data_IF_784793511823
#
_entry.id   IF_784793511823
#
_cell.length_a   1.000
_cell.length_b   1.000
_cell.length_c   1.000
_cell.angle_alpha   90.00
_cell.angle_beta   90.00
_cell.angle_gamma   90.00
#
_symmetry.space_group_name_H-M   'P 1'
#
loop_
_entity.id
_entity.type
_entity.pdbx_description
1 polymer ?
#
# COMPACT_ATOMS: atom_id res chain seq x y z
N UNK A 1 5.27 25.26 -14.95
CA UNK A 1 4.99 25.14 -13.66
C UNK A 1 3.83 24.22 -14.02
N UNK A 2 3.83 23.67 -12.91
CA UNK A 2 2.31 22.37 -12.33
C UNK A 2 2.29 23.17 -11.12
N UNK A 3 0.87 23.88 -11.35
CA UNK A 3 0.05 24.17 -10.62
C UNK A 3 -1.36 23.64 -9.94
N UNK A 4 -1.93 24.35 -8.49
CA UNK A 4 -3.29 23.49 -8.29
C UNK A 4 -4.47 24.48 -8.82
N UNK A 5 -4.94 24.13 -9.35
CA UNK A 5 -6.28 24.17 -9.76
C UNK A 5 -7.16 25.03 -9.12
N UNK A 6 -7.69 26.44 -9.20
CA UNK A 6 -8.40 27.38 -8.16
C UNK A 6 -7.32 27.93 -7.12
N UNK A 7 -5.90 27.29 -7.36
CA UNK A 7 -5.16 27.26 -6.03
C UNK A 7 -5.58 26.47 -4.45
N UNK A 8 -5.92 25.53 -4.70
CA UNK A 8 -7.12 24.52 -4.09
C UNK A 8 -6.49 23.17 -4.28
N UNK A 9 -6.62 22.54 -5.65
CA UNK A 9 -6.70 21.25 -6.05
C UNK A 9 -6.10 20.92 -6.97
N UNK A 10 -5.49 19.04 -7.21
CA UNK A 10 -4.36 18.77 -8.53
C UNK A 10 -6.03 18.42 -8.80
N UNK A 11 -5.87 18.60 -10.82
CA UNK A 11 -6.23 17.91 -11.35
C UNK A 11 -5.62 16.98 -12.43
N UNK A 12 -5.67 15.85 -12.50
CA UNK A 12 -5.10 14.98 -13.32
C UNK A 12 -5.90 14.71 -14.61
N UNK A 13 -5.45 13.35 -15.24
CA UNK A 13 -5.99 13.57 -16.73
C UNK A 13 -7.42 13.50 -16.63
N UNK A 14 -8.37 12.39 -15.58
CA UNK A 14 -9.68 11.91 -15.09
C UNK A 14 -10.12 13.30 -14.90
N UNK A 15 -9.72 14.52 -14.11
CA UNK A 15 -10.99 15.34 -13.26
C UNK A 15 -9.67 15.52 -12.13
N UNK A 16 -10.17 16.14 -10.84
CA UNK A 16 -9.72 16.44 -9.47
C UNK A 16 -8.82 15.09 -9.16
N UNK A 17 -7.69 15.03 -9.05
CA UNK A 17 -7.27 14.08 -8.34
C UNK A 17 -7.10 14.19 -6.79
N UNK A 18 -7.69 13.76 -6.05
CA UNK A 18 -7.95 13.85 -4.43
C UNK A 18 -6.82 13.24 -3.79
N UNK A 19 -5.81 12.30 -4.34
CA UNK A 19 -5.04 11.97 -3.80
C UNK A 19 -3.61 12.41 -3.70
N UNK A 20 -3.32 13.05 -5.00
CA UNK A 20 -2.21 14.28 -5.10
C UNK A 20 -2.69 15.01 -4.22
N UNK A 21 -4.26 15.75 -4.01
CA UNK A 21 -4.23 16.73 -3.48
C UNK A 21 -4.05 16.92 -1.98
N UNK A 22 -4.18 15.30 -1.65
CA UNK A 22 -3.43 15.01 -0.35
C UNK A 22 -2.34 15.21 -0.05
N UNK A 23 -1.64 14.69 -0.94
CA UNK A 23 0.02 14.61 -0.94
C UNK A 23 0.25 16.49 -1.20
N UNK A 24 -0.21 17.42 -1.54
CA UNK A 24 0.09 18.63 -1.42
C UNK A 24 -0.12 19.16 -0.04
N UNK A 25 -1.62 18.99 0.47
CA UNK A 25 -1.99 18.69 2.00
C UNK A 25 -0.63 18.58 3.27
N UNK A 26 -0.13 17.18 2.83
CA UNK A 26 0.65 16.35 3.88
C UNK A 26 2.46 17.47 3.40
N UNK A 27 2.79 18.01 2.29
CA UNK A 27 3.56 18.52 2.19
C UNK A 27 3.73 20.14 2.21
N UNK A 28 2.51 21.17 2.54
CA UNK A 28 2.56 22.31 2.73
C UNK A 28 2.73 22.17 3.93
N UNK A 29 2.12 21.01 4.47
CA UNK A 29 1.94 21.21 6.17
C UNK A 29 3.33 20.62 7.06
N UNK A 30 4.46 20.25 6.23
CA UNK A 30 5.43 19.48 6.50
C UNK A 30 6.44 20.70 6.24
N UNK A 31 6.22 21.74 5.56
CA UNK A 31 7.30 22.65 4.73
C UNK A 31 7.17 23.79 6.15
N UNK A 32 5.72 24.24 6.06
CA UNK A 32 4.92 25.33 6.47
C UNK A 32 4.85 26.57 6.18
N UNK A 33 4.95 28.16 6.67
CA UNK A 33 4.67 29.01 5.95
C UNK A 33 3.76 29.04 5.01
N UNK A 34 3.04 28.06 4.13
CA UNK A 34 1.80 28.48 2.96
C UNK A 34 0.30 28.64 3.88
N UNK A 35 0.56 28.50 4.97
CA UNK A 35 -1.01 29.40 5.77
C UNK A 35 -2.32 29.05 4.30
N UNK A 36 -2.65 30.23 4.11
CA UNK A 36 -3.30 30.60 3.58
C UNK A 36 -3.34 29.05 2.02
N UNK A 37 -2.71 28.73 1.61
CA UNK A 37 -2.38 28.05 0.24
C UNK A 37 -3.14 26.65 1.14
N UNK A 38 -2.36 26.22 1.90
CA UNK A 38 -3.14 24.93 3.11
C UNK A 38 -4.24 24.78 3.39
N UNK A 39 -4.77 26.06 4.18
CA UNK A 39 -5.90 26.18 4.46
C UNK A 39 -7.43 26.08 3.10
N UNK A 40 -7.09 26.44 1.93
CA UNK A 40 -7.74 25.69 0.59
C UNK A 40 -7.85 25.02 0.43
N UNK A 41 -6.40 24.35 0.95
CA UNK A 41 -6.45 22.32 0.07
C UNK A 41 -6.90 21.99 0.79
N UNK A 42 -6.85 21.86 2.16
CA UNK A 42 -7.64 21.75 2.78
C UNK A 42 -9.20 21.49 3.41
N UNK A 43 -9.72 22.75 2.67
CA UNK A 43 -10.97 22.94 2.64
C UNK A 43 -12.09 22.22 1.42
N UNK A 44 -11.11 22.25 -0.06
CA UNK A 44 -11.52 21.63 -1.02
C UNK A 44 -11.32 19.86 -0.47
N UNK A 45 -10.29 19.50 0.08
CA UNK A 45 -10.70 17.78 0.51
C UNK A 45 -11.80 17.70 1.72
N UNK A 46 -11.89 18.49 2.70
CA UNK A 46 -13.10 18.24 3.17
C UNK A 46 -14.35 18.37 2.67
N UNK A 47 -14.89 19.15 1.55
CA UNK A 47 -15.59 19.09 0.99
C UNK A 47 -15.90 18.13 -0.43
N UNK A 48 -14.80 17.76 -0.41
CA UNK A 48 -14.71 15.81 -1.76
C UNK A 48 -14.33 14.87 -0.57
N UNK A 49 -14.44 15.02 0.38
CA UNK A 49 -13.84 13.90 1.78
C UNK A 49 -14.55 12.29 1.20
N UNK A 50 -15.86 12.02 0.99
CA UNK A 50 -16.64 11.35 0.84
C UNK A 50 -16.15 10.81 -0.59
N UNK A 51 -16.00 11.65 -1.65
CA UNK A 51 -15.60 10.95 -3.19
C UNK A 51 -14.16 10.76 -3.01
N UNK A 52 -13.22 11.43 -2.00
CA UNK A 52 -11.75 10.19 -1.89
C UNK A 52 -11.94 8.86 -1.39
N UNK A 53 -13.14 8.94 -0.41
CA UNK A 53 -12.89 7.72 0.79
C UNK A 53 -13.96 6.60 0.27
N UNK A 54 -15.14 7.30 -0.36
CA UNK A 54 -15.85 6.08 -0.96
C UNK A 54 -16.10 5.78 -2.45
N UNK A 55 -15.12 6.73 -3.23
CA UNK A 55 -15.58 7.00 -4.69
C UNK A 55 -16.52 7.78 -5.25
N UNK A 56 -16.76 7.30 -6.45
CA UNK A 56 -17.92 8.24 -7.11
C UNK A 56 -18.55 7.39 -8.27
N UNK A 57 -19.97 7.36 -7.35
CA UNK A 57 -21.08 6.18 -8.20
C UNK A 57 -21.22 6.95 -9.50
N UNK A 58 -20.66 8.00 -10.04
CA UNK A 58 -20.64 8.09 -11.41
C UNK A 58 -19.90 7.20 -12.43
N UNK A 59 -18.68 6.92 -12.05
CA UNK A 59 -17.67 6.24 -12.54
C UNK A 59 -17.98 4.69 -12.47
N UNK A 60 -19.32 4.26 -11.85
CA UNK A 60 -19.32 2.61 -11.69
C UNK A 60 -18.93 2.30 -10.17
N UNK A 61 -18.85 2.80 -9.33
CA UNK A 61 -18.90 2.38 -8.05
C UNK A 61 -19.78 2.00 -7.16
N UNK A 62 -20.33 1.34 -6.00
CA UNK A 62 -21.36 0.86 -5.82
C UNK A 62 -21.71 2.22 -4.62
N UNK A 63 -22.74 1.98 -3.91
CA UNK A 63 -23.26 2.32 -2.50
C UNK A 63 -22.50 1.71 -1.34
N UNK A 64 -21.82 3.17 -0.29
CA UNK A 64 -21.43 2.42 0.65
C UNK A 64 -20.25 2.00 0.58
N UNK A 65 -19.44 2.08 -0.64
CA UNK A 65 -17.77 1.96 -1.00
C UNK A 65 -16.82 2.06 0.02
N UNK A 66 -15.99 2.10 0.32
CA UNK A 66 -14.80 2.72 1.30
C UNK A 66 -13.70 1.71 1.03
N UNK A 67 -12.79 2.50 0.37
CA UNK A 67 -11.41 2.78 0.29
C UNK A 67 -10.39 2.77 1.14
N UNK A 68 -9.52 1.73 2.15
CA UNK A 68 -8.64 1.52 3.32
C UNK A 68 -7.58 2.94 2.76
N UNK A 69 -6.64 2.77 2.36
CA UNK A 69 -5.61 3.77 1.87
C UNK A 69 -5.88 5.28 1.82
N UNK A 70 -7.07 5.59 0.78
CA UNK A 70 -7.11 7.10 1.10
C UNK A 70 -8.04 7.41 2.17
N UNK A 71 -8.62 6.42 2.91
CA UNK A 71 -9.55 6.90 4.66
C UNK A 71 -8.39 7.23 5.40
N UNK A 72 -6.96 5.93 5.61
CA UNK A 72 -5.82 6.32 6.75
C UNK A 72 -5.05 7.20 6.07
N UNK A 73 -5.06 7.51 4.84
CA UNK A 73 -4.15 9.11 4.25
C UNK A 73 -5.00 10.51 4.34
N UNK A 74 -6.26 10.11 4.33
CA UNK A 74 -6.99 11.25 4.41
C UNK A 74 -6.89 11.66 6.25
N UNK A 75 -7.19 10.51 7.17
CA UNK A 75 -7.07 10.64 8.53
C UNK A 75 -5.51 11.28 8.61
N UNK A 76 -4.43 11.34 8.35
CA UNK A 76 -3.05 11.58 8.22
C UNK A 76 -3.19 13.15 7.55
N UNK A 77 -3.37 13.22 6.31
CA UNK A 77 -4.14 14.87 6.42
C UNK A 77 -4.74 15.71 7.15
N UNK A 78 -5.53 14.87 7.88
CA UNK A 78 -6.47 15.76 8.99
C UNK A 78 -5.31 15.86 10.28
N UNK A 79 -4.82 14.80 10.71
CA UNK A 79 -4.67 15.34 11.65
C UNK A 79 -2.97 15.87 11.71
N UNK A 80 -2.07 16.09 10.71
CA UNK A 80 -0.72 17.04 10.15
C UNK A 80 -1.47 18.04 10.25
N UNK A 81 -2.51 18.94 9.82
CA UNK A 81 -2.99 19.75 9.29
C UNK A 81 -3.77 20.22 10.73
N UNK A 82 -3.97 19.62 11.57
CA UNK A 82 -4.23 19.83 13.15
C UNK A 82 -6.20 20.11 13.09
N UNK A 83 -7.05 19.16 11.85
CA UNK A 83 -8.03 18.91 11.85
C UNK A 83 -8.22 17.48 12.19
N UNK A 84 -9.50 17.45 13.26
CA UNK A 84 -10.28 16.53 14.11
C UNK A 84 -10.36 15.68 12.87
N UNK A 85 -9.74 14.44 12.55
CA UNK A 85 -10.17 13.00 11.58
C UNK A 85 -11.71 12.62 11.86
N UNK A 86 -12.02 12.92 13.37
CA UNK A 86 -13.58 11.95 13.41
C UNK A 86 -14.59 12.96 13.48
N UNK A 87 -14.37 14.08 12.22
CA UNK A 87 -15.47 14.69 11.71
C UNK A 87 -14.85 15.54 10.38
N UNK A 88 -13.85 15.03 9.58
CA UNK A 88 -13.39 15.82 8.18
C UNK A 88 -13.95 15.72 7.18
N UNK A 89 -14.65 16.72 6.66
CA UNK A 89 -15.70 16.75 5.24
C UNK A 89 -17.13 16.19 6.44
N UNK A 90 -17.51 15.70 7.66
CA UNK A 90 -18.57 15.14 8.03
C UNK A 90 -18.73 13.90 8.09
N UNK A 91 -17.22 13.06 7.86
CA UNK A 91 -16.69 11.77 8.08
C UNK A 91 -16.17 11.19 9.35
N UNK A 92 -16.19 10.38 9.91
CA UNK A 92 -15.13 9.57 10.85
C UNK A 92 -14.13 8.76 10.87
N UNK A 93 -12.98 9.38 9.77
CA UNK A 93 -12.25 8.32 9.22
C UNK A 93 -11.53 7.66 9.94
N UNK A 94 -11.58 7.50 11.00
CA UNK A 94 -11.06 6.88 12.31
C UNK A 94 -11.85 5.58 12.48
N UNK A 95 -13.08 5.88 12.72
CA UNK A 95 -14.36 4.64 12.86
C UNK A 95 -14.27 4.05 11.42
N UNK A 96 -14.49 4.66 10.67
CA UNK A 96 -14.52 4.02 9.18
C UNK A 96 -13.56 2.91 8.74
N UNK A 97 -11.96 4.27 8.73
CA UNK A 97 -10.53 3.00 8.68
C UNK A 97 -10.89 1.74 9.67
N UNK A 98 -11.49 1.56 10.84
CA UNK A 98 -11.38 0.35 11.97
C UNK A 98 -12.72 -0.58 11.66
N UNK A 99 -13.45 -0.09 10.41
CA UNK A 99 -14.40 -1.37 10.41
C UNK A 99 -13.61 -2.33 8.75
N UNK A 100 -13.15 -1.40 8.02
CA UNK A 100 -12.15 -1.92 6.83
C UNK A 100 -11.09 -3.02 7.30
N UNK A 101 -10.68 -2.98 8.58
CA UNK A 101 -9.70 -3.99 9.46
C UNK A 101 -10.15 -5.30 9.22
N UNK A 102 -9.64 -6.63 8.49
CA UNK A 102 -10.15 -7.74 8.24
C UNK A 102 -9.57 -8.25 9.63
N UNK A 103 -10.19 -9.66 10.19
CA UNK A 103 -9.51 -10.65 11.10
C UNK A 103 -8.37 -10.89 11.26
N UNK A 104 -7.55 -10.43 10.17
CA UNK A 104 -6.05 -10.85 9.98
C UNK A 104 -5.38 -9.36 9.98
N UNK A 105 -6.19 -8.28 10.34
CA UNK A 105 -5.46 -7.21 10.11
C UNK A 105 -5.04 -6.27 8.88
N UNK A 106 -5.26 -6.84 7.83
CA UNK A 106 -5.09 -6.63 6.61
C UNK A 106 -6.24 -5.34 6.70
N UNK A 107 -6.15 -3.90 6.41
CA UNK A 107 -7.29 -3.22 6.01
C UNK A 107 -7.36 -3.52 4.18
N UNK A 108 -8.99 -3.98 4.09
CA UNK A 108 -9.87 -3.97 2.80
C UNK A 108 -10.05 -2.94 2.23
N UNK A 109 -10.19 -2.49 0.83
CA UNK A 109 -11.16 -1.88 -0.26
C UNK A 109 -12.39 -2.54 -0.32
N UNK A 110 -13.43 -2.14 0.36
CA UNK A 110 -14.56 -2.94 -0.25
C UNK A 110 -15.60 -1.79 -1.07
N UNK A 111 -15.13 -1.93 -2.63
CA UNK A 111 -15.38 -1.67 -3.90
C UNK A 111 -16.31 -2.42 -4.65
N UNK A 112 -16.91 -1.54 -5.75
CA UNK A 112 -17.43 -2.82 -6.59
C UNK A 112 -16.36 -2.90 -7.63
N UNK A 113 -15.27 -2.87 -7.54
CA UNK A 113 -13.94 -3.20 -8.32
C UNK A 113 -12.79 -4.27 -7.85
N UNK A 114 -13.50 -4.53 -6.25
CA UNK A 114 -12.50 -5.77 -5.47
C UNK A 114 -11.53 -4.94 -4.82
N UNK A 115 -10.24 -5.78 -4.00
CA UNK A 115 -9.57 -4.99 -2.98
C UNK A 115 -8.23 -5.05 -3.66
N UNK A 116 -8.12 -3.43 -3.44
CA UNK A 116 -6.83 -2.62 -3.82
C UNK A 116 -6.04 -2.02 -2.78
N UNK A 117 -6.45 -2.84 -1.60
CA UNK A 117 -5.34 -2.21 -0.42
C UNK A 117 -4.09 -3.37 -1.09
N UNK A 118 -2.91 -2.25 -0.25
CA UNK A 118 -1.58 -2.51 -0.49
C UNK A 118 -0.95 -1.84 0.82
N UNK A 119 0.65 -1.88 0.69
CA UNK A 119 1.60 -1.80 1.88
C UNK A 119 1.62 -0.51 2.39
N UNK A 120 1.23 -0.03 1.12
CA UNK A 120 0.98 1.72 1.36
C UNK A 120 0.30 2.25 2.23
N UNK A 121 -0.94 1.75 1.96
CA UNK A 121 -2.05 1.96 2.60
C UNK A 121 -2.49 1.72 4.19
N UNK A 122 -1.72 0.44 3.85
CA UNK A 122 -1.60 -0.02 5.21
C UNK A 122 -0.73 0.78 6.32
N UNK A 123 0.71 0.89 5.55
CA UNK A 123 1.05 2.43 6.66
C UNK A 123 0.30 3.44 6.86
N UNK A 124 -0.20 3.37 5.87
CA UNK A 124 -0.85 5.53 6.33
C UNK A 124 -1.91 4.75 7.22
N UNK A 125 -2.55 3.54 7.12
CA UNK A 125 -3.71 3.08 8.22
C UNK A 125 -3.39 2.70 9.30
N UNK A 126 -1.92 2.38 9.60
CA UNK A 126 -1.39 2.21 11.36
C UNK A 126 -1.10 3.17 11.16
N UNK A 127 -0.68 4.30 10.47
CA UNK A 127 -0.07 5.64 11.03
C UNK A 127 -1.14 6.44 11.49
N UNK A 128 -2.23 6.62 11.24
CA UNK A 128 -3.83 7.13 11.02
C UNK A 128 -3.90 6.90 12.63
N UNK A 129 -4.09 5.42 12.71
CA UNK A 129 -4.38 4.74 14.38
C UNK A 129 -3.24 5.24 15.18
N UNK A 130 -2.43 5.23 14.84
CA UNK A 130 -1.52 5.47 15.69
C UNK A 130 -1.16 6.90 16.44
N UNK A 131 -1.37 7.97 15.50
CA UNK A 131 -1.54 9.32 15.71
C UNK A 131 -2.77 9.59 16.66
N UNK A 132 -3.85 8.57 16.57
CA UNK A 132 -4.95 8.33 17.15
C UNK A 132 -4.75 7.58 18.49
N UNK A 133 -3.82 7.22 19.13
CA UNK A 133 -3.78 6.67 20.22
C UNK A 133 -3.60 5.35 20.42
N UNK A 134 -3.15 4.95 19.52
CA UNK A 134 -3.09 3.12 18.83
C UNK A 134 -3.76 2.71 17.97
N UNK A 135 -2.41 2.27 17.11
CA UNK A 135 -3.26 0.77 15.73
C UNK A 135 -3.36 -0.78 16.88
N UNK A 136 -4.95 -1.48 16.56
CA UNK A 136 -5.07 -2.55 16.84
C UNK A 136 -3.79 -3.21 16.28
N UNK A 137 -3.16 -4.35 17.54
CA UNK A 137 -1.70 -4.99 17.12
C UNK A 137 -2.28 -5.84 15.86
N UNK A 138 -3.28 -6.82 15.31
CA UNK A 138 -2.90 -7.26 14.20
C UNK A 138 -3.33 -6.53 12.99
N UNK A 139 -3.41 -5.02 12.66
CA UNK A 139 -2.77 -4.35 11.85
C UNK A 139 -1.49 -3.83 11.38
N UNK A 140 -0.83 -3.92 12.92
CA UNK A 140 0.77 -3.42 12.83
C UNK A 140 1.47 -5.25 12.49
N UNK A 141 0.95 -6.15 13.08
CA UNK A 141 0.95 -7.63 12.61
C UNK A 141 0.88 -7.93 10.66
N UNK A 142 0.05 -7.38 10.43
CA UNK A 142 -0.44 -7.66 8.95
C UNK A 142 0.58 -6.66 7.84
N UNK A 143 0.80 -6.00 8.20
CA UNK A 143 2.26 -4.72 8.00
C UNK A 143 3.41 -5.64 7.95
N UNK A 144 3.70 -6.09 9.05
CA UNK A 144 5.08 -6.43 9.12
C UNK A 144 5.08 -7.95 8.75
N UNK A 145 4.13 -8.81 8.37
CA UNK A 145 3.50 -9.95 7.17
C UNK A 145 4.12 -9.64 5.63
N UNK A 146 3.96 -8.22 5.24
CA UNK A 146 3.93 -8.06 4.35
C UNK A 146 5.73 -6.80 3.65
N UNK A 147 6.25 -7.62 4.74
CA UNK A 147 8.04 -7.35 4.66
C UNK A 147 8.42 -8.67 4.21
N UNK A 148 9.43 -8.18 3.07
CA UNK A 148 10.35 -8.99 2.30
C UNK A 148 11.56 -9.66 2.95
N UNK A 149 12.09 -10.24 3.02
CA UNK A 149 13.25 -10.97 3.05
C UNK A 149 14.78 -10.12 3.29
N UNK A 150 14.72 -9.05 2.38
CA UNK A 150 15.73 -7.89 2.67
C UNK A 150 15.40 -7.17 3.53
N UNK A 151 14.22 -6.98 3.94
CA UNK A 151 13.80 -5.86 4.78
C UNK A 151 12.82 -5.06 4.23
N UNK A 152 12.58 -4.82 3.30
CA UNK A 152 11.88 -3.80 2.47
C UNK A 152 10.56 -4.62 2.41
N UNK A 153 9.93 -3.41 1.73
CA UNK A 153 8.10 -3.93 1.73
C UNK A 153 7.90 -3.64 -0.19
N UNK A 154 6.98 -4.31 -0.66
CA UNK A 154 6.84 -4.28 -2.11
C UNK A 154 5.20 -3.45 -2.18
N UNK A 155 5.10 -2.63 -3.31
CA UNK A 155 4.25 -1.74 -3.50
C UNK A 155 2.84 -2.68 -3.89
N UNK A 156 2.57 -4.23 -3.56
CA UNK A 156 1.06 -4.54 -3.72
C UNK A 156 1.25 -5.52 -2.87
N UNK A 157 -0.21 -6.56 -1.92
CA UNK A 157 0.15 -7.22 -1.61
C UNK A 157 0.23 -8.95 -2.43
N UNK A 158 0.56 -9.53 -2.07
CA UNK A 158 0.34 -11.08 -3.10
C UNK A 158 1.46 -11.08 -3.68
N UNK A 159 1.66 -12.08 -4.73
CA UNK A 159 2.94 -12.31 -5.40
C UNK A 159 4.04 -12.61 -5.07
N UNK A 160 5.21 -12.41 -6.07
CA UNK A 160 6.46 -12.76 -5.39
C UNK A 160 6.80 -11.49 -4.50
N UNK A 161 7.13 -11.38 -3.39
CA UNK A 161 7.78 -10.17 -2.71
C UNK A 161 8.89 -9.38 -3.26
N UNK A 162 8.62 -7.92 -3.97
CA UNK A 162 9.78 -7.44 -4.26
C UNK A 162 9.65 -5.89 -4.00
N UNK A 163 10.73 -5.75 -3.21
CA UNK A 163 10.75 -4.31 -2.07
C UNK A 163 10.65 -2.90 -3.27
N UNK A 164 10.28 -2.30 -3.08
CA UNK A 164 10.14 -0.22 -2.93
C UNK A 164 10.67 0.64 -2.18
N UNK A 165 11.60 1.11 -2.21
CA UNK A 165 11.69 2.66 -1.51
C UNK A 165 10.68 3.00 -1.36
N UNK A 166 9.45 3.32 -2.03
CA UNK A 166 8.11 4.02 -1.56
C UNK A 166 7.65 3.60 -0.70
N UNK A 167 6.85 2.11 -0.40
CA UNK A 167 6.42 1.21 0.24
C UNK A 167 7.63 1.46 1.55
N UNK A 168 9.07 1.14 1.26
CA UNK A 168 9.47 0.91 2.65
C UNK A 168 9.52 2.18 3.27
N UNK A 169 9.26 2.83 2.72
CA UNK A 169 10.01 5.01 3.39
C UNK A 169 8.05 5.06 3.93
N UNK A 170 7.46 4.90 3.86
CA UNK A 170 5.61 4.54 4.56
C UNK A 170 5.82 3.41 5.65
N UNK A 171 6.23 2.43 5.60
CA UNK A 171 5.81 1.12 6.48
C UNK A 171 6.79 1.61 7.67
N UNK A 172 8.41 1.98 7.24
CA UNK A 172 9.28 2.56 8.12
C UNK A 172 8.93 3.43 9.09
N UNK A 173 8.14 4.54 8.65
CA UNK A 173 7.08 5.70 9.75
C UNK A 173 5.89 4.76 10.56
N UNK A 174 5.31 4.02 9.59
CA UNK A 174 4.18 2.80 10.25
C UNK A 174 4.91 2.08 11.99
N UNK A 175 6.13 1.55 11.38
CA UNK A 175 6.51 0.83 12.38
C UNK A 175 7.51 1.34 13.16
N UNK A 176 7.83 2.40 13.16
CA UNK A 176 8.52 3.38 14.24
C UNK A 176 7.67 4.04 15.17
N UNK A 177 6.23 4.34 14.75
CA UNK A 177 5.39 4.84 15.80
C UNK A 177 4.64 3.30 16.11
N UNK A 178 4.83 2.34 15.68
CA UNK A 178 4.18 1.08 16.36
C UNK A 178 5.08 0.33 17.37
N UNK A 179 6.61 1.48 17.61
CA UNK A 179 7.46 0.86 18.50
C UNK A 179 8.19 -0.70 17.95
N UNK A 180 7.77 -1.04 16.38
CA UNK A 180 8.04 -2.53 16.00
C UNK A 180 9.38 -3.46 16.03
N UNK A 181 10.53 -2.63 16.74
CA UNK A 181 11.85 -2.95 16.85
C UNK A 181 12.20 -3.71 15.74
N UNK A 182 13.07 -4.93 15.89
CA UNK A 182 13.53 -5.29 14.15
C UNK A 182 12.63 -5.66 12.98
N UNK A 183 11.72 -5.32 13.04
CA UNK A 183 10.92 -5.34 11.80
C UNK A 183 11.37 -4.26 11.02
N UNK A 184 11.87 -2.56 12.46
CA UNK A 184 11.64 -1.03 11.64
C UNK A 184 13.24 -1.06 11.39
N UNK A 185 14.07 -2.14 12.61
CA UNK A 185 15.83 -1.85 12.12
C UNK A 185 15.99 -2.63 10.58
N UNK A 186 14.99 -3.86 10.03
CA UNK A 186 15.37 -4.10 8.95
C UNK A 186 14.76 -3.11 7.40
N UNK A 187 13.75 -2.46 7.69
CA UNK A 187 13.18 -1.58 6.91
C UNK A 187 14.39 -0.08 6.69
N UNK A 188 14.87 -0.20 8.21
CA UNK A 188 15.54 0.92 7.85
C UNK A 188 17.27 0.73 7.05
N UNK A 189 17.40 -0.81 7.41
CA UNK A 189 18.47 -1.26 6.93
C UNK A 189 18.78 -1.79 5.22
N UNK A 190 17.31 -2.14 4.77
CA UNK A 190 16.96 -1.59 2.98
C UNK A 190 16.80 -0.59 3.02
N UNK A 191 16.35 0.46 3.19
CA UNK A 191 16.63 1.84 3.18
C UNK A 191 18.23 2.09 2.82
N UNK A 192 18.93 2.01 3.99
CA UNK A 192 20.26 2.57 3.81
C UNK A 192 21.20 1.77 2.67
N UNK A 193 20.94 0.59 2.23
CA UNK A 193 21.19 -0.52 1.45
C UNK A 193 21.33 0.03 -0.19
N UNK A 194 20.22 0.33 -0.23
CA UNK A 194 19.46 0.23 -1.60
C UNK A 194 19.36 2.12 -1.86
N UNK A 195 20.07 2.75 -0.80
CA UNK A 195 20.91 4.09 -1.37
C UNK A 195 21.60 4.47 -2.48
N UNK A 196 21.20 4.85 -4.04
CA UNK A 196 21.95 5.11 -5.05
C UNK A 196 23.53 6.25 -4.27
N UNK A 197 24.56 6.50 -5.04
CA UNK A 197 25.62 6.89 -4.64
C UNK A 197 25.71 8.84 -4.67
N UNK A 198 24.27 9.22 -5.82
CA UNK A 198 24.06 10.35 -6.15
C UNK A 198 23.41 10.77 -4.72
N UNK A 199 22.62 10.35 -4.10
CA UNK A 199 21.53 10.24 -3.01
C UNK A 199 20.40 10.00 -3.00
N UNK A 200 20.15 9.45 -4.55
CA UNK A 200 18.68 9.41 -5.34
C UNK A 200 18.21 7.75 -4.51
N UNK A 201 16.80 7.29 -4.88
CA UNK A 201 16.07 5.81 -4.73
C UNK A 201 15.34 5.40 -5.71
N UNK A 202 15.66 4.87 -6.36
CA UNK A 202 15.19 4.35 -7.80
C UNK A 202 13.72 3.92 -7.74
N UNK A 203 12.67 4.22 -7.98
CA UNK A 203 11.57 3.46 -8.37
C UNK A 203 11.62 2.38 -8.77
N UNK A 204 11.00 0.81 -8.25
CA UNK A 204 11.08 -0.50 -8.24
C UNK A 204 10.24 -0.33 -10.04
N UNK A 205 11.04 -0.52 -10.68
CA UNK A 205 10.58 -1.19 -12.40
C UNK A 205 9.85 -2.39 -11.93
N UNK A 206 8.16 -2.03 -12.28
CA UNK A 206 7.19 -3.59 -12.25
C UNK A 206 7.78 -4.03 -13.64
N UNK A 207 8.44 -3.54 -14.38
CA UNK A 207 9.23 -4.70 -15.59
C UNK A 207 10.90 -4.72 -14.99
N UNK A 208 11.06 -5.98 -14.62
CA UNK A 208 11.98 -6.21 -14.09
C UNK A 208 13.41 -6.28 -14.90
N UNK A 209 13.55 -5.99 -16.61
CA UNK A 209 14.07 -5.63 -17.86
C UNK A 209 14.98 -4.43 -17.70
N UNK A 210 13.74 -3.31 -17.31
CA UNK A 210 14.14 -2.00 -17.00
C UNK A 210 15.06 -1.66 -16.09
N UNK A 211 16.30 -0.75 -16.25
CA UNK A 211 17.28 -0.43 -15.85
C UNK A 211 16.35 0.70 -14.54
N UNK A 212 16.66 0.81 -13.77
CA UNK A 212 16.62 1.37 -12.43
C UNK A 212 16.74 2.68 -12.34
N UNK A 213 15.75 3.63 -12.33
CA UNK A 213 16.06 5.26 -12.88
C UNK A 213 15.83 5.57 -11.09
N UNK A 214 16.52 6.69 -11.59
CA UNK A 214 16.54 7.82 -9.76
C UNK A 214 15.17 8.27 -9.74
N UNK A 215 14.20 8.08 -9.25
CA UNK A 215 12.61 8.84 -8.80
C UNK A 215 12.80 10.00 -7.36
N UNK A 216 12.33 11.08 -7.88
CA UNK A 216 11.76 12.14 -6.68
C UNK A 216 10.85 11.42 -5.69
N UNK A 217 9.89 10.70 -6.20
CA UNK A 217 8.71 10.73 -5.08
C UNK A 217 9.27 9.19 -3.97
N UNK A 218 10.01 8.73 -4.80
CA UNK A 218 11.16 7.33 -3.95
C UNK A 218 11.78 7.83 -3.09
N UNK A 219 12.81 8.93 -3.79
CA UNK A 219 13.71 9.29 -2.98
C UNK A 219 13.30 10.47 -1.44
N UNK A 220 12.00 10.86 -2.02
CA UNK A 220 11.42 11.60 -0.69
C UNK A 220 10.32 10.57 0.13
N UNK A 221 9.91 9.73 -0.34
CA UNK A 221 9.08 8.88 0.73
C UNK A 221 10.55 8.00 1.32
N UNK A 222 11.28 7.08 0.87
CA UNK A 222 12.32 6.61 1.58
C UNK A 222 13.33 8.01 2.82
N UNK A 223 13.56 9.39 2.59
CA UNK A 223 13.86 10.10 3.54
C UNK A 223 12.74 10.50 4.09
N UNK A 224 11.37 10.38 4.64
CA UNK A 224 10.50 10.47 5.40
C UNK A 224 10.80 9.10 6.49
N UNK A 225 10.86 8.15 6.03
CA UNK A 225 11.39 7.30 7.03
C UNK A 225 12.52 7.13 7.50
N UNK A 226 13.27 7.39 6.56
CA UNK A 226 14.89 7.96 7.55
C UNK A 226 14.73 8.91 8.43
N UNK A 227 13.95 9.82 8.07
CA UNK A 227 13.47 10.93 9.14
C UNK A 227 13.19 10.20 10.20
N UNK A 228 11.82 9.71 9.93
CA UNK A 228 11.11 8.87 11.37
C UNK A 228 12.02 8.17 11.96
N UNK A 229 13.18 7.36 11.77
CA UNK A 229 14.08 6.28 11.90
C UNK A 229 15.35 7.36 12.15
N UNK A 230 15.61 8.51 12.62
CA UNK A 230 16.41 9.23 12.92
C UNK A 230 17.66 9.16 12.24
N UNK A 231 17.89 8.51 11.10
CA UNK A 231 18.48 8.20 10.21
C UNK A 231 19.01 9.36 9.66
N UNK A 232 20.20 9.55 9.04
CA UNK A 232 20.79 10.63 7.44
C UNK A 232 20.01 10.19 6.38
N UNK A 233 19.65 11.86 6.40
CA UNK A 233 19.09 12.03 5.10
C UNK A 233 19.90 12.93 4.05
N UNK A 234 20.94 13.64 4.60
CA UNK A 234 21.68 14.43 4.17
C UNK A 234 21.87 14.03 2.36
N UNK A 235 22.08 13.07 1.85
CA UNK A 235 22.65 12.59 0.68
C UNK A 235 21.16 12.96 -0.29
N UNK A 236 19.65 12.67 0.31
CA UNK A 236 18.76 12.48 -0.29
C UNK A 236 18.18 13.84 -0.76
N UNK A 237 18.87 14.60 0.75
CA UNK A 237 18.14 16.24 0.44
C UNK A 237 19.22 16.79 -0.55
N UNK A 238 20.27 16.08 -0.23
CA UNK A 238 21.11 16.98 -1.82
C UNK A 238 21.08 16.66 -3.48
N UNK A 239 20.54 15.61 -3.37
CA UNK A 239 19.92 15.23 -4.52
C UNK A 239 18.87 15.70 -4.99
N UNK A 240 17.95 15.55 -3.53
CA UNK A 240 16.22 16.39 -4.13
C UNK A 240 16.60 17.79 -4.91
N UNK A 241 17.56 18.57 -4.11
CA UNK A 241 18.32 20.34 -4.58
C UNK A 241 18.73 19.99 -5.57
N UNK A 242 19.77 18.76 -6.28
CA UNK A 242 20.08 19.17 -7.22
C UNK A 242 19.16 18.70 -8.60
N UNK A 243 18.63 18.14 -8.54
CA UNK A 243 17.32 18.13 -9.35
C UNK A 243 15.99 18.69 -9.22
N UNK A 244 16.47 20.17 -8.67
CA UNK A 244 15.72 21.18 -8.31
C UNK A 244 15.03 22.09 -9.78
N UNK A 245 14.02 22.59 -10.28
CA UNK A 245 13.98 23.27 -11.53
C UNK A 245 13.99 24.56 -10.98
N UNK A 246 14.43 25.28 -12.20
CA UNK A 246 14.08 27.00 -11.78
C UNK A 246 12.78 27.94 -11.73
N UNK A 247 11.65 26.76 -11.62
CA UNK A 247 10.48 27.46 -11.05
C UNK A 247 10.31 26.82 -9.79
N UNK A 248 11.11 25.91 -9.03
CA UNK A 248 11.19 25.49 -7.72
C UNK A 248 10.53 24.25 -7.44
N UNK A 249 10.15 23.73 -8.91
CA UNK A 249 9.93 22.30 -8.46
C UNK A 249 10.51 21.05 -9.39
N UNK A 250 10.05 19.94 -8.74
CA UNK A 250 11.08 19.00 -8.92
C UNK A 250 9.99 18.10 -9.97
N UNK A 251 10.88 17.11 -11.46
CA UNK A 251 10.50 16.29 -12.09
C UNK A 251 10.24 15.35 -11.24
N UNK A 252 9.49 14.04 -11.73
CA UNK A 252 9.71 12.86 -11.21
C UNK A 252 10.53 11.64 -11.62
N UNK A 253 11.08 11.54 -12.75
CA UNK A 253 12.29 10.92 -13.39
C UNK A 253 13.08 12.05 -13.72
N UNK A 254 14.10 12.70 -13.15
CA UNK A 254 14.92 13.44 -14.10
C UNK A 254 15.34 13.49 -15.41
N UNK A 255 16.09 11.87 -15.53
CA UNK A 255 16.59 12.12 -16.90
C UNK A 255 16.16 11.85 -17.84
N UNK A 256 14.47 11.42 -18.26
CA UNK A 256 13.60 11.01 -18.78
C UNK A 256 12.10 12.13 -19.05
N UNK A 257 11.86 13.02 -17.93
CA UNK A 257 10.79 13.80 -17.94
C UNK A 257 11.31 15.01 -16.77
N UNK A 258 12.15 15.99 -17.28
CA UNK A 258 12.86 17.11 -16.41
C UNK A 258 12.20 18.15 -16.00
N UNK A 259 10.92 18.06 -16.72
CA UNK A 259 9.81 19.08 -16.74
C UNK A 259 9.36 18.76 -14.96
N UNK A 260 8.87 19.92 -14.53
CA UNK A 260 8.81 19.93 -13.03
C UNK A 260 6.96 19.53 -12.72
N UNK A 261 6.96 18.41 -11.63
CA UNK A 261 5.84 17.84 -11.55
C UNK A 261 4.96 18.12 -10.15
N UNK A 262 3.74 18.30 -10.29
CA UNK A 262 3.35 18.52 -8.88
C UNK A 262 3.33 17.54 -7.86
N UNK A 263 2.96 16.55 -8.33
CA UNK A 263 3.02 15.07 -7.13
C UNK A 263 4.56 14.86 -6.50
N UNK A 264 5.39 14.99 -7.55
CA UNK A 264 6.88 14.69 -7.10
C UNK A 264 7.42 15.78 -6.02
N UNK A 265 6.84 17.08 -6.67
CA UNK A 265 7.26 18.34 -5.49
C UNK A 265 6.51 18.34 -4.29
N UNK A 266 5.26 17.79 -4.22
CA UNK A 266 4.48 17.97 -3.17
C UNK A 266 5.07 16.79 -2.00
N UNK A 267 5.32 15.80 -2.52
CA UNK A 267 6.50 14.43 -1.73
C UNK A 267 7.23 14.82 -1.27
N UNK A 268 8.14 15.64 -2.10
CA UNK A 268 9.52 15.84 -1.66
C UNK A 268 9.63 17.43 -0.59
N UNK A 269 9.00 18.11 -0.66
CA UNK A 269 8.13 19.43 0.57
C UNK A 269 8.75 18.66 2.17
N UNK A 270 8.21 17.44 2.31
CA UNK A 270 8.45 16.79 3.70
C UNK A 270 9.75 16.39 4.03
N UNK A 271 10.42 15.73 2.64
CA UNK A 271 11.92 15.47 3.13
C UNK A 271 12.76 17.22 2.91
N UNK A 272 12.81 17.74 2.04
CA UNK A 272 13.34 19.19 2.22
C UNK A 272 13.10 19.30 3.15
N UNK A 273 12.07 19.49 4.11
CA UNK A 273 11.84 20.18 5.44
C UNK A 273 12.34 19.26 6.18
N UNK A 274 13.21 18.46 6.26
CA UNK A 274 13.62 16.81 7.04
C UNK A 274 12.63 16.81 8.31
N UNK A 275 11.33 16.55 7.78
CA UNK A 275 9.73 16.19 8.61
C UNK A 275 9.46 14.44 7.87
N UNK A 276 8.86 14.23 9.01
CA UNK A 276 7.99 12.78 8.54
C UNK A 276 6.88 13.44 9.36
N UNK A 277 5.80 12.25 9.13
CA UNK A 277 4.18 11.99 8.91
C UNK A 277 4.40 12.04 10.54
N UNK A 278 4.94 11.28 11.43
CA UNK A 278 4.93 10.96 12.70
C UNK A 278 4.95 12.45 13.55
N UNK A 279 5.75 13.58 12.81
CA UNK A 279 6.39 14.60 13.63
C UNK A 279 6.07 16.01 13.16
N UNK A 280 4.85 16.00 12.35
CA UNK A 280 3.97 17.47 11.53
C UNK A 280 3.13 17.63 12.27
N UNK A 281 2.03 18.14 12.34
CA UNK A 281 1.01 19.13 13.07
C UNK A 281 1.21 18.68 14.33
N UNK A 282 -0.14 19.01 15.71
CA UNK A 282 -0.74 18.63 16.35
C UNK A 282 -0.06 17.42 16.86
N UNK A 283 0.09 17.06 18.16
CA UNK A 283 0.33 15.78 19.15
C UNK A 283 1.15 14.77 17.85
N UNK A 284 2.39 15.13 17.76
CA UNK A 284 3.55 14.63 17.28
C UNK A 284 3.91 13.18 17.47
N UNK A 285 4.17 12.31 17.05
CA UNK A 285 4.79 10.69 17.77
C UNK A 285 6.52 10.97 17.68
N UNK A 286 7.04 10.25 18.66
CA UNK A 286 8.31 10.86 18.67
C UNK A 286 9.35 9.53 17.49
N UNK A 287 9.97 10.45 16.77
CA UNK A 287 11.12 9.62 15.82
C UNK A 287 11.94 9.24 16.91
N UNK A 288 12.22 7.81 16.53
CA UNK A 288 13.24 7.06 17.22
C UNK A 288 13.99 6.17 16.31
N UNK A 289 15.54 5.91 16.89
CA UNK A 289 15.97 5.15 15.80
C UNK A 289 15.97 3.81 16.14
N UNK A 290 15.60 2.68 15.56
CA UNK A 290 14.77 1.32 15.72
C UNK A 290 16.29 0.40 16.35
N UNK A 291 15.99 -0.15 17.28
CA UNK A 291 16.85 -1.18 17.32
C UNK A 291 16.79 -2.83 17.55
N UNK A 292 17.00 -3.59 17.03
CA UNK A 292 16.34 -5.19 16.77
C UNK A 292 17.66 -5.63 18.05
N UNK A 293 17.31 -5.38 19.28
CA UNK A 293 17.40 -6.27 20.00
C UNK A 293 17.50 -7.69 20.48
N UNK A 294 17.77 -8.63 19.84
CA UNK A 294 18.10 -10.07 19.54
C UNK A 294 18.32 -10.69 21.05
N UNK A 295 18.61 -9.83 21.65
CA UNK A 295 19.68 -10.05 23.02
C UNK A 295 18.55 -10.67 24.31
N UNK A 296 17.13 -10.70 24.00
CA UNK A 296 16.15 -11.38 24.60
C UNK A 296 15.86 -12.79 24.94
N UNK A 297 16.30 -13.73 25.22
CA UNK A 297 15.66 -14.87 25.72
C UNK A 297 16.60 -15.90 25.84
N UNK A 298 17.37 -15.92 27.08
CA UNK A 298 18.05 -16.92 27.67
C UNK A 298 17.93 -16.96 29.42
N UNK A 299 16.80 -17.74 29.28
CA UNK A 299 16.80 -17.29 30.98
C UNK A 299 17.50 -18.06 31.38
N UNK A 300 18.76 -17.51 32.72
CA UNK A 300 19.74 -18.32 32.91
C UNK A 300 19.09 -19.15 34.33
N UNK A 301 18.97 -20.04 34.21
CA UNK A 301 18.42 -21.12 35.30
C UNK A 301 20.14 -21.26 36.81
N UNK A 302 19.12 -20.34 37.24
CA UNK A 302 21.07 -20.51 38.54
C UNK A 302 20.28 -21.82 38.97
N UNK A 303 21.61 -22.69 39.15
CA UNK A 303 21.42 -24.46 40.19
C UNK A 303 20.76 -24.11 41.30
N UNK A 304 19.94 -24.13 41.51
CA UNK A 304 19.14 -24.07 43.30
C UNK A 304 19.48 -25.74 43.44
N UNK A 305 20.46 -25.51 44.81
CA UNK A 305 21.25 -26.66 45.85
C UNK A 305 20.46 -27.36 45.97
N UNK A 306 21.13 -28.91 46.20
CA UNK A 306 20.31 -30.20 46.65
C UNK A 306 20.18 -30.22 48.19
N UNK A 307 19.13 -30.45 48.50
CA UNK A 307 19.24 -31.44 50.04
C UNK A 307 19.08 -32.90 49.85
N UNK A 308 19.49 -33.27 50.73
CA UNK A 308 19.58 -35.15 50.78
C UNK A 308 18.88 -35.94 51.46
N UNK A 309 18.20 -37.13 51.03
CA UNK A 309 17.57 -37.95 52.31
C UNK A 309 16.88 -38.94 51.09
N UNK A 310 16.84 -40.06 51.06
CA UNK A 310 17.46 -41.23 51.55
C UNK A 310 16.57 -42.72 52.29
N UNK A 311 16.43 -43.61 51.55
CA UNK A 311 15.51 -44.55 51.65
C UNK A 311 14.01 -44.78 51.81
N UNK A 312 13.33 -45.55 52.14
CA UNK A 312 13.07 -47.27 51.44
C UNK A 312 11.99 -47.48 51.52
N UNK A 313 11.76 -48.61 50.47
CA UNK A 313 10.31 -49.61 49.98
C UNK A 313 9.81 -50.72 50.34
N UNK A 314 8.87 -50.75 50.70
CA UNK A 314 7.98 -51.80 51.00
C UNK A 314 6.12 -52.30 50.32
N UNK A 315 6.35 -53.63 49.97
CA UNK A 315 5.37 -53.92 48.54
C UNK A 315 3.98 -54.51 49.22
N UNK A 316 2.72 -54.48 48.83
CA UNK A 316 1.58 -55.93 48.80
C UNK A 316 1.33 -55.76 47.57
N UNK A 317 0.11 -56.53 47.44
CA UNK A 317 -0.90 -57.07 46.34
C UNK A 317 -2.15 -57.47 46.97
N UNK A 318 -2.93 -57.51 45.50
CA UNK A 318 -4.40 -57.91 45.47
C UNK A 318 -5.21 -56.94 45.09
N UNK A 319 -6.58 -57.14 44.64
CA UNK A 319 -7.03 -58.83 43.49
C UNK A 319 -7.92 -57.91 42.86
N UNK A 320 -8.12 -58.72 41.29
CA UNK A 320 -8.99 -58.65 39.86
C UNK A 320 -9.63 -59.80 39.75
N UNK A 321 -10.92 -60.13 39.83
CA UNK A 321 -11.42 -60.16 38.61
C UNK A 321 -13.08 -59.09 38.73
N UNK A 322 -13.89 -59.10 37.80
CA UNK A 322 -14.53 -60.16 36.86
C UNK A 322 -15.16 -59.24 35.53
N UNK A 323 -15.58 -60.25 34.21
CA UNK A 323 -16.86 -60.24 33.14
C UNK A 323 -16.93 -58.29 32.81
N UNK A 324 -16.89 -57.87 31.76
CA UNK A 324 -17.23 -58.53 30.59
C UNK A 324 -18.98 -58.50 30.34
N UNK A 325 -19.37 -57.77 29.17
CA UNK A 325 -19.51 -58.70 27.47
C UNK A 325 -19.10 -57.51 27.02
N UNK A 326 -19.59 -57.61 25.75
CA UNK A 326 -18.97 -57.25 24.34
C UNK A 326 -19.71 -57.57 22.70
N UNK A 327 -20.26 -56.79 22.00
CA UNK A 327 -20.52 -56.71 20.75
C UNK A 327 -20.08 -56.12 19.81
N UNK A 328 -19.44 -56.32 18.53
CA UNK A 328 -18.75 -55.06 17.73
C UNK A 328 -20.37 -55.06 16.40
N UNK A 329 -19.73 -54.05 15.91
CA UNK A 329 -20.82 -53.16 14.71
C UNK A 329 -20.62 -54.04 13.04
N UNK A 330 -21.76 -53.33 12.12
CA UNK A 330 -21.34 -53.94 10.86
C UNK A 330 -21.22 -52.34 10.36
N UNK A 331 -20.25 -52.32 8.97
CA UNK A 331 -20.24 -51.19 8.12
C UNK A 331 -20.95 -50.84 7.11
N UNK A 332 -21.03 -49.28 6.61
CA UNK A 332 -21.40 -49.01 5.63
C UNK A 332 -20.85 -47.95 5.09
N UNK A 333 -20.80 -47.35 3.54
CA UNK A 333 -19.96 -47.02 2.66
C UNK A 333 -19.80 -45.71 2.33
N UNK A 334 -19.17 -44.51 2.06
CA UNK A 334 -18.84 -43.97 1.83
C UNK A 334 -18.93 -43.35 -0.10
N UNK A 335 -19.97 -42.89 -0.33
CA UNK A 335 -19.57 -42.53 -1.79
C UNK A 335 -18.85 -41.58 -2.31
N UNK A 336 -18.26 -42.07 -3.86
CA UNK A 336 -17.17 -41.27 -4.42
C UNK A 336 -17.55 -41.29 -5.80
N UNK A 337 -17.74 -39.47 -6.03
CA UNK A 337 -17.53 -39.48 -7.59
C UNK A 337 -16.76 -38.34 -8.33
N UNK A 338 -15.86 -38.46 -8.74
CA UNK A 338 -14.75 -37.80 -8.99
C UNK A 338 -14.97 -38.06 -10.66
N UNK A 339 -15.68 -36.99 -11.42
CA UNK A 339 -15.95 -36.46 -13.00
C UNK A 339 -14.40 -35.91 -13.63
N UNK A 340 -13.28 -36.77 -13.67
CA UNK A 340 -11.78 -35.98 -14.71
C UNK A 340 -12.45 -36.56 -16.32
N UNK A 341 -13.19 -35.61 -16.95
CA UNK A 341 -12.80 -35.90 -18.70
C UNK A 341 -11.69 -34.98 -19.31
N UNK A 342 -10.57 -35.69 -19.65
CA UNK A 342 -9.38 -35.59 -20.13
C UNK A 342 -9.41 -36.14 -21.53
N UNK A 343 -9.67 -35.55 -23.09
CA UNK A 343 -9.68 -35.70 -23.85
C UNK A 343 -8.27 -35.27 -24.74
N UNK A 344 -7.44 -36.11 -25.17
CA UNK A 344 -6.21 -35.66 -25.76
C UNK A 344 -6.17 -35.58 -27.57
N UNK A 345 -5.23 -35.00 -28.04
CA UNK A 345 -5.05 -35.07 -29.50
C UNK A 345 -5.40 -35.27 -30.80
N UNK A 346 -5.20 -35.04 -31.89
CA UNK A 346 -3.47 -34.69 -32.48
C UNK A 346 -3.31 -33.48 -33.10
N UNK A 347 -1.85 -33.99 -32.78
CA UNK A 347 -0.77 -33.09 -33.45
C UNK A 347 -1.47 -33.00 -35.07
N UNK A 348 -0.94 -31.50 -35.55
CA UNK A 348 -0.35 -31.78 -36.98
C UNK A 348 0.77 -30.44 -37.46
N UNK A 349 1.70 -31.01 -38.10
CA UNK A 349 2.79 -29.61 -38.33
C UNK A 349 3.16 -29.96 -39.82
N UNK A 350 2.93 -28.10 -40.29
CA UNK A 350 3.45 -27.83 -41.31
C UNK A 350 3.05 -26.34 -41.56
N UNK A 351 3.48 -25.26 -42.26
CA UNK A 351 4.76 -25.48 -42.67
C UNK A 351 5.06 -23.65 -44.05
N UNK A 352 5.83 -22.65 -43.27
CA UNK A 352 6.41 -21.67 -44.47
C UNK A 352 5.43 -20.80 -44.41
N UNK A 353 5.93 -19.64 -44.31
CA UNK A 353 6.25 -18.19 -45.03
C UNK A 353 4.86 -17.65 -46.11
N UNK A 354 4.50 -16.52 -45.88
CA UNK A 354 5.32 -15.35 -46.29
C UNK A 354 4.44 -13.98 -46.34
N UNK A 355 4.89 -13.04 -45.84
CA UNK A 355 4.73 -11.83 -46.51
C UNK A 355 3.96 -10.48 -45.48
N UNK A 356 4.34 -9.55 -45.71
CA UNK A 356 4.69 -8.06 -45.41
C UNK A 356 3.01 -7.47 -44.72
N UNK A 357 2.43 -6.53 -43.28
CA UNK A 357 1.91 -5.61 -43.48
C UNK A 357 1.72 -5.30 -41.79
N UNK A 358 2.38 -4.01 -41.79
CA UNK A 358 2.99 -3.39 -40.65
C UNK A 358 1.85 -2.25 -39.97
N UNK A 359 1.34 -2.43 -38.87
CA UNK A 359 0.32 -1.08 -38.16
C UNK A 359 1.41 -0.56 -37.58
N UNK A 360 1.10 0.88 -37.31
CA UNK A 360 1.97 2.05 -36.76
C UNK A 360 1.99 1.65 -35.46
N UNK A 361 3.06 2.04 -34.80
CA UNK A 361 3.60 1.80 -33.39
C UNK A 361 2.56 2.74 -32.16
N UNK A 362 1.79 1.73 -31.44
CA UNK A 362 0.90 2.42 -30.38
C UNK A 362 1.63 3.25 -29.78
N UNK A 363 1.16 4.42 -29.21
CA UNK A 363 1.86 4.92 -28.12
C UNK A 363 2.52 4.26 -27.13
N UNK A 364 3.89 4.19 -26.46
CA UNK A 364 4.58 3.76 -25.49
C UNK A 364 3.61 3.93 -24.11
N UNK A 365 3.22 3.13 -23.49
CA UNK A 365 2.95 3.47 -22.26
C UNK A 365 4.07 3.66 -21.15
N UNK A 366 3.75 5.06 -20.71
CA UNK A 366 4.56 5.43 -19.95
C UNK A 366 4.46 4.47 -18.56
N UNK A 367 5.86 4.59 -17.89
CA UNK A 367 5.69 3.40 -16.50
C UNK A 367 4.65 3.83 -15.56
N UNK A 368 3.38 2.97 -15.40
CA UNK A 368 2.34 3.36 -14.65
C UNK A 368 2.90 3.23 -12.96
N UNK A 369 3.26 4.61 -12.03
CA UNK A 369 3.21 4.24 -10.85
C UNK A 369 2.37 3.76 -9.84
N UNK A 370 2.89 3.18 -8.62
CA UNK A 370 1.63 2.60 -7.91
C UNK A 370 0.83 3.85 -7.51
N UNK A 371 -0.16 4.00 -7.76
CA UNK A 371 -1.29 4.85 -7.52
C UNK A 371 -2.54 4.75 -5.91
N UNK A 372 -2.16 5.17 -5.20
CA UNK A 372 -3.06 5.37 -3.99
C UNK A 372 -4.55 5.83 -4.19
N UNK A 373 -4.93 5.55 -4.96
CA UNK A 373 -6.52 5.82 -5.97
C UNK A 373 -6.82 5.04 -6.89
N UNK A 374 -8.17 4.30 -6.82
CA UNK A 374 -8.55 3.19 -7.69
C UNK A 374 -8.43 3.50 -8.97
N UNK A 375 -7.25 2.49 -9.79
CA UNK A 375 -7.07 2.37 -11.26
C UNK A 375 -8.22 2.41 -12.29
N UNK A 376 -9.03 3.43 -12.77
CA UNK A 376 -10.11 3.55 -13.42
C UNK A 376 -9.79 3.56 -15.23
N UNK A 377 -8.33 2.82 -14.84
CA UNK A 377 -8.29 2.63 -16.90
C UNK A 377 -9.02 1.35 -17.03
N UNK A 378 -8.93 0.30 -16.27
CA UNK A 378 -8.69 -0.58 -16.87
C UNK A 378 -10.45 -1.21 -16.81
N UNK A 379 -11.19 -0.80 -15.97
CA UNK A 379 -12.81 -0.50 -15.76
C UNK A 379 -13.24 0.08 -17.29
N UNK A 380 -12.65 1.73 -17.50
CA UNK A 380 -13.57 2.35 -18.21
C UNK A 380 -12.49 2.10 -19.57
N UNK A 381 -11.97 1.29 -19.98
CA UNK A 381 -11.30 0.95 -21.24
C UNK A 381 -11.65 -0.18 -21.37
N UNK A 382 -12.43 -1.37 -20.06
CA UNK A 382 -13.64 -2.08 -20.88
C UNK A 382 -15.24 -1.62 -21.22
N UNK A 383 -15.20 -0.79 -20.31
CA UNK A 383 -16.49 0.12 -20.69
C UNK A 383 -17.34 0.71 -21.96
N UNK A 384 -15.83 0.80 -22.37
CA UNK A 384 -15.36 1.30 -23.79
C UNK A 384 -16.06 0.44 -25.26
N UNK A 385 -15.36 -0.43 -24.76
CA UNK A 385 -15.88 -1.71 -26.01
C UNK A 385 -16.43 -2.39 -25.93
N UNK A 386 -17.26 -2.61 -24.68
CA UNK A 386 -18.84 -2.99 -24.12
C UNK A 386 -19.79 -2.08 -24.79
N UNK A 387 -19.68 -0.65 -24.86
CA UNK A 387 -20.69 0.35 -25.41
C UNK A 387 -20.25 -0.01 -27.13
N UNK A 388 -19.36 0.08 -27.16
CA UNK A 388 -18.42 -0.44 -29.09
C UNK A 388 -19.43 -1.53 -29.60
N UNK A 389 -19.20 -2.56 -28.74
CA UNK A 389 -19.69 -3.90 -29.38
C UNK A 389 -21.54 -3.95 -28.81
N UNK A 390 -21.76 -3.23 -28.20
CA UNK A 390 -23.33 -3.07 -28.32
C UNK A 390 -24.08 -1.93 -29.11
N UNK A 391 -23.16 -1.03 -29.57
CA UNK A 391 -23.90 -0.09 -30.16
C UNK A 391 -23.61 -0.80 -31.85
N UNK A 392 -22.65 -2.17 -31.90
CA UNK A 392 -22.45 -2.59 -33.52
C UNK A 392 -23.70 -3.75 -33.45
N UNK A 393 -24.06 -4.31 -32.42
CA UNK A 393 -24.76 -4.90 -32.36
C UNK A 393 -26.36 -4.65 -32.49
N UNK A 394 -26.79 -3.40 -32.57
CA UNK A 394 -27.53 -2.80 -32.50
C UNK A 394 -27.99 -2.33 -33.96
N UNK A 395 -26.89 -1.48 -34.00
CA UNK A 395 -27.25 -1.21 -35.72
C UNK A 395 -27.23 -2.63 -36.49
N UNK A 396 -26.47 -4.25 -35.97
CA UNK A 396 -27.05 -5.46 -37.53
C UNK A 396 -28.35 -5.34 -37.12
N UNK A 397 -28.83 -5.56 -35.83
CA UNK A 397 -30.41 -6.07 -35.57
C UNK A 397 -31.36 -5.11 -36.63
N UNK A 398 -31.09 -3.93 -36.57
CA UNK A 398 -32.21 -2.61 -37.33
C UNK A 398 -31.66 -2.95 -38.50
N UNK A 399 -30.57 -3.30 -39.08
CA UNK A 399 -30.14 -3.51 -40.47
C UNK A 399 -30.98 -5.43 -40.96
N UNK A 400 -31.01 -6.29 -39.98
CA UNK A 400 -32.05 -6.96 -40.64
C UNK A 400 -33.55 -7.12 -40.45
N UNK A 401 -34.15 -6.11 -39.45
CA UNK A 401 -35.63 -5.88 -39.34
C UNK A 401 -35.70 -5.31 -41.13
N UNK A 402 -34.58 -4.30 -41.14
CA UNK A 402 -35.21 -3.07 -42.46
C UNK A 402 -34.73 -4.24 -43.84
N UNK A 403 -35.17 -5.63 -43.97
CA UNK A 403 -34.54 -6.29 -45.10
C UNK A 403 -35.55 -7.91 -45.05
N UNK A 404 -36.99 -7.85 -44.44
CA UNK A 404 -38.13 -8.12 -44.17
C UNK A 404 -39.69 -7.34 -44.02
N UNK A 405 -39.39 -6.15 -44.89
CA UNK A 405 -40.19 -5.45 -44.86
C UNK A 405 -40.93 -4.96 -46.33
#
# INVERSE_FOLDING_TARGET
>A
MASLAGGDHVVGPFGPDLGQTADVALGLAAAGGQGPALAKVVAYLKANAAAYVHGDPSFGEKPDANYAGPTGKLAVVAQVTGNDPTSFGGLDLLAELRTLASPTGRFLDDSAFGDFSNPLGQAFDVLALQRAGGAPRPTIDALIAAQCSDGGFPDAFGGTCASSADASGLALQALVAADAGCPAAAALAYLQTHQSADGSFTSSAVDPTKTPVANVNSTAYAALGLTAARASTAAAVVYLRSVQNPDGGLPTVPSSSPSSNLFATAQALAALAARSFLTVGPAPLPAVAPVCDTATAVPTTAPTGTPTATASPTTSRSAVPTSSTATRPPTVTPSTASSSSSTSTPEVVAGTSTGAGTPPPAVAAQGDLPRTGADLLTPVASGFVLLFLGLILLFASRRRAGRHA
#
